data_IF_157686768684
#
_entry.id   IF_157686768684
#
_cell.length_a   1.000
_cell.length_b   1.000
_cell.length_c   1.000
_cell.angle_alpha   90.00
_cell.angle_beta   90.00
_cell.angle_gamma   90.00
#
_symmetry.space_group_name_H-M   'P 1'
#
loop_
_entity.id
_entity.type
_entity.pdbx_description
1 polymer ?
#
# COMPACT_ATOMS: atom_id res chain seq x y z
N UNK A 1 -25.38 11.83 16.98
CA UNK A 1 -23.94 11.63 16.76
C UNK A 1 -22.95 12.41 17.91
N UNK A 2 -22.55 12.72 19.02
CA UNK A 2 -21.87 14.14 19.31
C UNK A 2 -20.40 14.30 18.06
N UNK A 3 -20.53 15.70 17.41
CA UNK A 3 -19.50 16.00 16.48
C UNK A 3 -17.91 15.59 17.29
N UNK A 4 -17.52 14.83 16.19
CA UNK A 4 -15.77 14.82 16.61
C UNK A 4 -15.29 16.49 16.58
N UNK A 5 -14.58 16.31 17.57
CA UNK A 5 -14.40 17.32 18.05
C UNK A 5 -13.05 17.93 16.76
N UNK A 6 -12.77 19.05 16.39
CA UNK A 6 -11.84 19.33 15.51
C UNK A 6 -10.39 18.78 16.04
N UNK A 7 -9.27 17.75 14.98
CA UNK A 7 -8.58 17.34 15.80
C UNK A 7 -7.14 17.94 15.97
N UNK A 8 -7.16 18.96 15.85
CA UNK A 8 -6.62 19.85 16.00
C UNK A 8 -6.03 20.57 17.96
N UNK A 9 -7.33 19.99 18.52
CA UNK A 9 -7.95 20.10 19.69
C UNK A 9 -7.51 18.65 20.02
N UNK A 10 -7.16 17.96 19.60
CA UNK A 10 -7.00 16.58 20.38
C UNK A 10 -5.10 16.36 20.96
N UNK A 11 -4.53 17.18 21.21
CA UNK A 11 -3.22 16.83 21.54
C UNK A 11 -3.59 17.19 23.26
N UNK A 12 -4.12 15.92 23.56
CA UNK A 12 -3.98 15.85 25.24
C UNK A 12 -2.91 15.30 25.99
N UNK A 13 -2.67 16.06 27.19
CA UNK A 13 -2.00 15.32 28.58
C UNK A 13 -2.70 14.19 29.08
N UNK A 14 -1.52 12.89 28.30
CA UNK A 14 -2.42 11.76 28.88
C UNK A 14 -1.23 11.31 30.64
N UNK A 15 -1.97 11.57 31.61
CA UNK A 15 -1.53 10.84 32.85
C UNK A 15 -1.47 9.53 32.93
N UNK A 16 -0.43 8.93 32.71
CA UNK A 16 -0.42 7.30 33.18
C UNK A 16 0.05 7.17 34.59
N UNK A 17 -0.65 6.03 34.89
CA UNK A 17 -0.06 5.34 36.54
C UNK A 17 0.60 4.13 36.13
N UNK A 18 2.31 4.23 35.86
CA UNK A 18 2.70 3.11 35.86
C UNK A 18 3.39 2.98 37.38
N UNK A 19 3.94 1.47 37.42
CA UNK A 19 4.29 0.69 38.62
C UNK A 19 5.93 1.18 37.96
N UNK A 20 6.47 1.48 39.77
CA UNK A 20 8.01 2.29 39.38
C UNK A 20 9.25 1.13 38.84
N UNK A 21 8.46 0.07 38.75
CA UNK A 21 9.65 -1.12 38.21
C UNK A 21 9.47 -1.35 36.24
N UNK A 22 8.12 -0.92 36.09
CA UNK A 22 7.82 -0.31 34.90
C UNK A 22 8.65 0.95 33.94
N UNK A 23 8.26 2.15 35.07
CA UNK A 23 8.87 3.25 34.96
C UNK A 23 10.55 3.02 34.17
N UNK A 24 11.07 2.39 35.33
CA UNK A 24 12.90 2.52 35.21
C UNK A 24 12.86 1.77 34.12
N UNK A 25 12.44 0.55 33.78
CA UNK A 25 12.38 -0.19 32.59
C UNK A 25 12.38 0.71 31.31
N UNK A 26 11.29 1.27 30.93
CA UNK A 26 10.84 2.35 30.28
C UNK A 26 12.30 3.48 29.36
N UNK A 27 12.86 4.37 31.19
CA UNK A 27 13.68 4.85 31.08
C UNK A 27 15.10 4.50 30.95
N UNK A 28 15.64 3.39 30.94
CA UNK A 28 16.73 2.30 30.54
C UNK A 28 16.49 2.02 29.27
N UNK A 29 14.81 2.24 28.31
CA UNK A 29 15.26 1.82 27.21
C UNK A 29 15.44 3.12 26.16
N UNK A 30 14.36 3.79 26.35
CA UNK A 30 14.55 5.37 26.16
C UNK A 30 16.02 5.78 25.70
N UNK A 31 16.94 5.92 27.17
CA UNK A 31 18.31 5.87 27.33
C UNK A 31 19.11 5.17 26.08
N UNK A 32 19.11 3.64 25.65
CA UNK A 32 19.47 3.21 25.20
C UNK A 32 19.19 2.86 23.31
N UNK A 33 17.99 3.26 23.26
CA UNK A 33 17.74 3.84 22.24
C UNK A 33 17.93 5.70 21.82
N UNK A 34 17.92 5.94 22.81
CA UNK A 34 18.42 7.34 22.41
C UNK A 34 17.67 8.35 22.09
N UNK A 35 16.61 8.34 22.85
CA UNK A 35 15.21 8.74 22.48
C UNK A 35 14.62 9.40 23.77
N UNK A 36 13.84 10.21 23.49
CA UNK A 36 13.16 10.69 24.76
C UNK A 36 11.58 9.73 25.02
N UNK A 37 11.46 9.63 26.51
CA UNK A 37 10.63 8.95 27.26
C UNK A 37 9.53 8.84 26.83
N UNK A 38 8.86 9.91 26.33
CA UNK A 38 7.75 10.13 25.76
C UNK A 38 7.45 9.62 24.00
N UNK A 39 8.93 9.89 23.48
CA UNK A 39 9.16 8.93 21.77
C UNK A 39 8.67 7.84 21.76
N UNK A 40 9.55 7.19 23.03
CA UNK A 40 9.32 6.32 23.44
C UNK A 40 7.89 4.86 23.88
N UNK A 41 7.40 6.19 24.70
CA UNK A 41 6.01 5.80 24.59
C UNK A 41 5.07 6.06 23.55
N UNK A 42 5.31 7.02 23.15
CA UNK A 42 4.24 7.05 21.44
C UNK A 42 4.74 5.67 20.54
N UNK A 43 5.79 5.40 20.76
CA UNK A 43 6.39 4.51 19.60
C UNK A 43 5.56 3.13 20.23
N UNK A 44 5.72 2.77 21.31
CA UNK A 44 4.94 1.68 22.29
C UNK A 44 3.13 1.53 22.23
N UNK A 45 2.55 3.02 22.14
CA UNK A 45 1.21 3.08 22.48
C UNK A 45 0.88 3.35 20.64
N UNK A 46 1.60 3.47 19.75
CA UNK A 46 1.23 3.27 18.50
C UNK A 46 1.63 2.10 18.06
N UNK A 47 1.93 1.16 18.63
CA UNK A 47 2.40 -0.39 18.04
C UNK A 47 1.49 -1.16 18.81
N UNK A 48 1.08 -0.66 20.00
CA UNK A 48 -0.07 -1.66 20.93
C UNK A 48 -1.85 -1.07 20.80
N UNK A 49 -1.96 0.17 20.03
CA UNK A 49 -3.12 0.36 19.21
C UNK A 49 -2.97 0.00 18.23
N UNK A 50 -1.55 -0.40 16.93
CA UNK A 50 -1.52 -0.79 15.55
C UNK A 50 -1.34 -2.13 15.80
N UNK A 51 -2.10 -3.04 16.99
CA UNK A 51 -2.64 -4.55 17.25
C UNK A 51 -4.01 -4.97 16.49
N UNK A 52 -4.61 -3.80 16.69
CA UNK A 52 -6.42 -3.76 16.10
C UNK A 52 -6.85 -2.79 15.13
N UNK A 53 -6.41 -1.33 15.08
CA UNK A 53 -6.79 -0.15 14.24
C UNK A 53 -5.65 0.08 13.41
N UNK A 54 -4.69 0.17 13.45
CA UNK A 54 -3.36 0.52 12.38
C UNK A 54 -3.22 -0.03 10.87
N UNK A 55 -3.38 1.23 9.84
CA UNK A 55 -2.90 0.35 8.56
C UNK A 55 -1.62 0.96 8.29
N UNK A 56 -0.97 0.15 8.99
CA UNK A 56 0.87 0.59 8.86
C UNK A 56 1.14 0.02 7.18
N UNK A 57 2.68 -0.13 7.34
CA UNK A 57 3.17 -0.54 5.68
C UNK A 57 2.60 -2.35 5.71
N UNK A 58 3.19 -2.62 7.22
CA UNK A 58 3.14 -4.49 7.12
C UNK A 58 1.52 -5.04 6.99
N UNK A 59 0.63 -4.17 7.93
CA UNK A 59 -0.49 -4.65 7.98
C UNK A 59 -1.33 -4.35 6.25
N UNK A 60 -0.98 -3.42 6.02
CA UNK A 60 -1.47 -3.45 4.36
C UNK A 60 -1.29 -4.15 3.43
N UNK A 61 0.68 -4.86 3.76
CA UNK A 61 0.86 -5.81 2.70
C UNK A 61 0.27 -7.36 3.35
N UNK A 62 0.29 -7.40 4.39
CA UNK A 62 -0.54 -9.06 5.09
C UNK A 62 -1.99 -8.85 4.51
N UNK A 63 -2.97 -7.33 4.48
CA UNK A 63 -3.82 -7.79 3.99
C UNK A 63 -4.27 -7.89 2.28
N UNK A 64 -3.16 -7.29 1.88
CA UNK A 64 -3.34 -8.06 0.42
C UNK A 64 -3.02 -9.02 -0.01
N UNK A 65 -1.97 -9.83 0.72
CA UNK A 65 -1.46 -11.52 0.72
C UNK A 65 -2.73 -12.38 1.42
N UNK A 66 -3.61 -11.74 2.21
CA UNK A 66 -4.60 -12.28 2.85
C UNK A 66 -6.06 -12.53 1.43
N UNK A 67 -6.08 -10.98 0.99
CA UNK A 67 -7.06 -11.05 -0.28
C UNK A 67 -6.97 -12.26 -1.37
N UNK A 68 -5.14 -12.41 -1.75
CA UNK A 68 -4.60 -13.00 -2.81
C UNK A 68 -5.13 -14.48 -2.40
N UNK A 69 -4.90 -14.69 -1.26
CA UNK A 69 -5.15 -15.74 -0.92
C UNK A 69 -6.72 -16.55 -0.30
N UNK A 70 -7.61 -15.86 -0.63
CA UNK A 70 -8.99 -16.06 0.21
C UNK A 70 -9.75 -15.82 -1.09
N UNK A 71 -9.22 -14.68 -2.02
CA UNK A 71 -10.38 -14.45 -2.57
C UNK A 71 -10.58 -15.39 -3.96
N UNK A 72 -12.37 -15.58 -3.65
CA UNK A 72 -12.64 -16.88 -4.94
C UNK A 72 -13.08 -16.24 -5.87
N UNK A 73 -13.25 -15.10 -5.95
CA UNK A 73 -13.83 -14.58 -7.37
C UNK A 73 -13.26 -13.34 -7.41
N UNK A 74 -13.42 -12.69 -8.64
CA UNK A 74 -13.11 -11.30 -8.73
C UNK A 74 -13.69 -10.37 -8.06
N UNK A 75 -14.87 -10.98 -7.82
CA UNK A 75 -15.94 -9.73 -6.96
C UNK A 75 -15.68 -9.77 -6.08
N UNK A 76 -15.50 -10.65 -5.54
CA UNK A 76 -14.89 -11.02 -4.03
C UNK A 76 -13.67 -10.51 -3.23
N UNK A 77 -12.49 -10.40 -4.31
CA UNK A 77 -11.44 -9.51 -4.48
C UNK A 77 -11.54 -8.35 -4.50
N UNK A 78 -12.48 -7.97 -5.17
CA UNK A 78 -12.96 -6.38 -5.50
C UNK A 78 -13.74 -5.75 -4.29
N UNK A 79 -14.81 -6.25 -3.32
CA UNK A 79 -15.23 -6.14 -2.27
C UNK A 79 -14.07 -6.12 -0.96
N UNK A 80 -12.93 -7.30 -0.72
CA UNK A 80 -12.09 -6.86 0.02
C UNK A 80 -11.31 -5.75 0.15
N UNK A 81 -11.02 -5.50 -1.42
CA UNK A 81 -9.84 -4.19 -1.63
C UNK A 81 -10.85 -2.90 -2.01
N UNK A 82 -12.15 -2.83 -1.36
CA UNK A 82 -12.78 -1.60 -1.62
C UNK A 82 -12.84 -1.26 0.06
N UNK A 83 -13.40 -2.07 1.12
CA UNK A 83 -13.31 -1.74 2.26
C UNK A 83 -11.25 -1.76 2.69
N UNK A 84 -10.48 -2.23 2.61
CA UNK A 84 -9.15 -1.74 2.33
C UNK A 84 -8.76 -0.03 2.24
N UNK A 85 -9.75 0.36 0.83
CA UNK A 85 -9.42 1.60 -0.25
C UNK A 85 -10.27 2.74 1.20
N UNK A 86 -11.54 1.84 1.62
CA UNK A 86 -11.96 2.60 2.61
C UNK A 86 -11.50 3.23 3.70
N UNK A 87 -10.78 2.29 4.35
CA UNK A 87 -9.74 2.82 5.67
C UNK A 87 -8.40 3.59 5.04
N UNK A 88 -8.00 2.87 3.79
CA UNK A 88 -6.59 4.15 3.42
C UNK A 88 -7.44 5.45 3.43
N UNK A 89 -8.73 5.98 2.70
CA UNK A 89 -9.14 7.05 2.18
C UNK A 89 -9.55 8.43 3.23
N UNK A 90 -10.02 7.17 4.56
CA UNK A 90 -10.02 7.58 5.77
C UNK A 90 -8.74 8.28 6.74
N UNK A 91 -7.53 7.50 6.98
CA UNK A 91 -6.39 7.71 7.33
C UNK A 91 -5.19 8.78 6.51
N UNK A 92 -5.75 9.21 4.93
CA UNK A 92 -4.88 9.71 4.23
C UNK A 92 -4.73 11.09 4.70
N UNK A 93 -5.99 11.46 5.15
CA UNK A 93 -5.77 12.87 4.97
C UNK A 93 -5.05 13.23 6.94
N UNK A 94 -5.37 12.76 7.64
CA UNK A 94 -4.44 12.37 8.21
C UNK A 94 -2.78 12.66 8.27
N UNK A 95 -2.36 11.75 7.77
CA UNK A 95 -1.13 11.53 7.18
C UNK A 95 -0.62 12.58 6.42
N UNK A 96 -1.63 13.08 5.84
CA UNK A 96 -0.88 14.63 4.58
C UNK A 96 -0.90 15.75 5.96
N UNK A 97 -1.68 15.87 7.16
CA UNK A 97 -1.29 16.59 7.47
C UNK A 97 -0.15 16.57 8.40
N UNK A 98 0.10 15.81 8.89
CA UNK A 98 1.39 14.98 9.24
C UNK A 98 2.48 14.94 8.71
N UNK A 99 2.57 14.98 7.67
CA UNK A 99 3.57 15.64 6.43
C UNK A 99 3.85 17.01 6.24
N UNK A 100 2.74 17.25 5.80
CA UNK A 100 2.69 19.00 6.40
C UNK A 100 3.30 19.85 7.70
N UNK A 101 2.83 19.12 8.86
CA UNK A 101 3.84 19.98 10.03
C UNK A 101 5.03 19.75 9.88
N UNK A 102 5.68 18.45 9.24
CA UNK A 102 6.86 18.19 9.11
C UNK A 102 7.97 18.68 8.44
N UNK A 103 7.09 19.09 7.01
CA UNK A 103 7.77 19.93 6.06
C UNK A 103 8.08 21.48 6.77
N UNK A 104 7.09 21.73 7.37
CA UNK A 104 7.04 23.40 7.94
C UNK A 104 8.10 23.68 9.34
N UNK A 105 8.17 22.49 10.06
CA UNK A 105 8.92 22.37 11.41
C UNK A 105 10.43 22.01 11.12
N UNK A 106 11.16 21.74 9.86
CA UNK A 106 12.42 21.35 9.11
C UNK A 106 12.67 20.89 9.91
N UNK A 107 11.86 19.30 10.40
CA UNK A 107 12.52 17.99 10.72
C UNK A 107 13.64 17.71 10.64
N UNK A 108 14.96 18.04 10.95
CA UNK A 108 16.05 17.23 10.54
C UNK A 108 16.42 15.82 9.97
N UNK A 109 15.51 15.26 10.30
CA UNK A 109 15.56 13.80 10.72
C UNK A 109 14.11 13.40 9.68
N UNK A 110 13.92 13.39 8.45
CA UNK A 110 12.81 13.20 8.19
C UNK A 110 12.75 11.70 8.04
N UNK A 111 13.97 11.12 7.58
CA UNK A 111 13.86 9.13 7.68
C UNK A 111 13.21 8.77 8.53
N UNK A 112 13.71 9.26 10.15
CA UNK A 112 13.22 8.36 11.16
C UNK A 112 11.99 8.72 11.84
N UNK A 113 11.25 9.43 11.26
CA UNK A 113 9.81 10.25 11.56
C UNK A 113 8.92 9.45 10.41
N UNK A 114 9.56 9.19 9.02
CA UNK A 114 8.65 8.38 8.23
C UNK A 114 8.79 6.98 8.25
N UNK A 115 9.98 6.28 9.30
CA UNK A 115 9.54 4.70 9.73
C UNK A 115 9.08 5.00 10.81
N UNK A 116 8.56 5.92 11.65
CA UNK A 116 7.56 5.90 12.90
C UNK A 116 6.15 6.29 11.94
N UNK A 117 5.89 6.85 10.98
CA UNK A 117 4.68 6.96 10.52
C UNK A 117 4.37 5.36 9.42
N UNK A 118 5.25 4.30 9.14
CA UNK A 118 5.17 3.84 8.15
C UNK A 118 4.37 2.56 9.41
N UNK A 119 4.59 2.90 10.48
CA UNK A 119 3.78 2.01 11.32
C UNK A 119 2.08 2.12 11.87
N UNK A 120 2.11 3.54 10.91
CA UNK A 120 0.39 3.62 11.45
C UNK A 120 -0.13 4.13 10.05
N UNK A 121 0.63 4.71 8.80
CA UNK A 121 0.11 4.79 7.22
C UNK A 121 0.49 3.42 6.67
N UNK A 122 0.06 3.53 5.26
CA UNK A 122 0.25 2.45 4.09
C UNK A 122 1.65 2.76 3.54
N UNK A 123 2.55 3.85 4.02
CA UNK A 123 3.43 4.69 3.25
C UNK A 123 4.87 3.58 3.30
N UNK A 124 5.77 4.52 2.32
CA UNK A 124 7.43 3.63 2.16
C UNK A 124 8.34 4.85 1.52
N UNK A 125 9.56 4.68 2.04
CA UNK A 125 10.39 5.80 1.43
C UNK A 125 10.86 5.40 0.17
N UNK A 126 10.15 6.14 -1.06
CA UNK A 126 11.23 5.08 -1.93
C UNK A 126 12.45 5.66 -2.21
N UNK A 127 13.53 5.12 -2.62
CA UNK A 127 14.42 5.83 -3.86
C UNK A 127 14.74 6.23 -4.62
N UNK A 128 13.19 7.52 -4.84
CA UNK A 128 13.08 8.12 -5.94
C UNK A 128 14.40 9.69 -5.74
N UNK A 129 15.02 9.50 -6.54
CA UNK A 129 15.78 10.19 -6.38
C UNK A 129 15.72 11.62 -6.97
N UNK A 130 15.81 12.86 -5.64
CA UNK A 130 15.10 14.17 -5.17
C UNK A 130 13.58 13.94 -4.73
N UNK A 131 12.92 12.90 -4.18
CA UNK A 131 11.97 13.05 -3.61
C UNK A 131 12.16 12.41 -2.41
N UNK A 132 11.46 13.53 -1.55
CA UNK A 132 11.88 13.80 0.04
C UNK A 132 10.83 12.77 0.66
N UNK A 133 9.53 13.19 0.36
CA UNK A 133 8.64 12.86 1.09
C UNK A 133 8.06 10.77 0.58
N UNK A 134 7.54 10.45 1.46
CA UNK A 134 7.17 9.01 1.18
C UNK A 134 5.88 8.77 0.68
N UNK A 135 6.23 7.36 -0.14
CA UNK A 135 5.28 7.55 -1.45
C UNK A 135 3.79 6.70 -0.06
N UNK A 136 2.78 6.79 -0.56
CA UNK A 136 1.24 5.94 -0.19
C UNK A 136 1.00 4.92 -0.69
N UNK A 137 0.82 3.84 -0.54
CA UNK A 137 0.04 2.97 -1.22
C UNK A 137 -1.44 2.68 -1.38
N UNK A 138 -1.91 2.91 -2.39
CA UNK A 138 -2.97 2.55 -2.56
C UNK A 138 -3.52 0.90 -2.95
N UNK A 139 -4.79 0.45 -2.51
CA UNK A 139 -5.36 -0.99 -2.66
C UNK A 139 -5.56 -0.82 -4.33
N UNK A 140 -4.92 -1.66 -5.29
CA UNK A 140 -5.27 -1.95 -6.78
C UNK A 140 -5.37 -3.43 -6.70
N UNK A 141 -5.78 -3.43 -8.33
CA UNK A 141 -5.58 -4.91 -9.06
C UNK A 141 -4.71 -4.86 -10.61
N UNK A 142 -4.25 -6.07 -10.74
CA UNK A 142 -3.37 -6.31 -11.64
C UNK A 142 -4.14 -7.46 -12.28
N UNK A 143 -4.08 -7.52 -13.59
CA UNK A 143 -4.15 -8.88 -14.46
C UNK A 143 -2.78 -9.61 -14.61
N UNK A 144 -3.10 -10.46 -14.38
CA UNK A 144 -1.68 -11.81 -14.80
C UNK A 144 -2.46 -12.67 -15.74
N UNK A 145 -1.70 -12.76 -17.04
CA UNK A 145 -1.25 -13.90 -17.72
C UNK A 145 -0.04 -14.55 -18.01
N UNK A 146 -0.31 -15.50 -17.33
CA UNK A 146 0.29 -16.68 -17.20
C UNK A 146 0.05 -18.17 -18.28
N UNK A 147 1.48 -18.23 -19.35
CA UNK A 147 1.45 -18.90 -20.60
C UNK A 147 0.86 -20.41 -19.59
N UNK A 148 0.41 -21.39 -20.76
CA UNK A 148 0.35 -22.49 -20.12
C UNK A 148 0.64 -23.76 -20.94
N UNK A 149 1.79 -24.05 -19.95
CA UNK A 149 3.22 -25.01 -20.77
C UNK A 149 4.12 -24.03 -21.34
N UNK A 150 4.75 -24.68 -22.58
CA UNK A 150 6.01 -23.83 -23.14
C UNK A 150 5.64 -22.37 -23.69
N UNK A 151 4.21 -22.14 -23.94
CA UNK A 151 3.62 -21.33 -25.09
C UNK A 151 4.57 -19.57 -24.62
N UNK A 152 4.80 -19.38 -25.36
CA UNK A 152 5.20 -17.95 -25.95
C UNK A 152 3.85 -17.03 -25.66
N UNK A 153 3.63 -16.14 -24.98
CA UNK A 153 3.12 -14.74 -25.16
C UNK A 153 3.40 -13.75 -25.84
N UNK A 154 2.42 -13.30 -27.16
CA UNK A 154 3.07 -11.97 -27.69
C UNK A 154 2.46 -10.55 -26.55
N UNK A 155 3.62 -10.36 -26.64
CA UNK A 155 3.80 -9.18 -25.71
C UNK A 155 3.05 -7.99 -26.40
N UNK A 156 3.44 -7.77 -27.63
CA UNK A 156 3.32 -6.18 -28.57
C UNK A 156 1.59 -6.59 -29.05
N UNK A 157 0.77 -7.90 -29.25
CA UNK A 157 -0.45 -8.21 -29.33
C UNK A 157 -1.44 -7.69 -27.75
N UNK A 158 -0.36 -8.06 -27.12
CA UNK A 158 -1.10 -8.02 -25.58
C UNK A 158 -1.25 -6.29 -25.50
N UNK A 159 -0.03 -6.01 -25.46
CA UNK A 159 0.30 -4.34 -25.18
C UNK A 159 -0.85 -3.27 -25.79
N UNK A 160 -0.41 -3.67 -26.86
CA UNK A 160 -1.75 -3.11 -28.09
C UNK A 160 -3.77 -3.61 -27.80
N UNK A 161 -3.54 -4.64 -27.26
CA UNK A 161 -5.15 -5.15 -26.75
C UNK A 161 -5.47 -3.89 -25.45
N UNK A 162 -4.23 -4.21 -24.35
CA UNK A 162 -4.52 -3.67 -23.25
C UNK A 162 -4.55 -1.78 -23.44
N UNK A 163 -3.73 -1.28 -24.31
CA UNK A 163 -3.76 0.00 -24.47
C UNK A 163 -4.96 0.43 -25.14
N UNK A 164 -5.63 -0.37 -25.69
CA UNK A 164 -6.85 0.29 -26.10
C UNK A 164 -7.92 0.19 -25.09
N UNK A 165 -7.58 -0.66 -24.32
CA UNK A 165 -8.97 -0.67 -23.25
C UNK A 165 -8.88 0.91 -22.18
N UNK A 166 -7.32 0.71 -22.06
CA UNK A 166 -6.46 1.21 -20.62
C UNK A 166 -5.12 2.18 -21.44
N UNK A 167 -5.19 3.48 -21.66
CA UNK A 167 -4.07 4.09 -22.28
C UNK A 167 -2.96 4.23 -21.05
N UNK A 168 -3.34 4.19 -20.05
CA UNK A 168 -2.70 4.66 -18.78
C UNK A 168 -1.68 3.07 -18.23
N UNK A 169 -2.55 1.87 -18.66
CA UNK A 169 -2.07 0.34 -18.33
C UNK A 169 -1.01 0.84 -18.36
N UNK A 170 0.43 -0.15 -17.32
CA UNK A 170 1.78 -0.24 -17.72
C UNK A 170 1.46 -2.01 -17.54
N UNK A 171 2.17 -2.56 -18.81
CA UNK A 171 2.47 -3.78 -19.02
C UNK A 171 4.12 -3.83 -18.69
N UNK A 172 4.02 -4.73 -18.60
CA UNK A 172 5.75 -5.69 -18.04
C UNK A 172 5.70 -7.41 -17.97
N UNK A 173 6.57 -8.05 -17.96
CA UNK A 173 7.35 -9.08 -17.87
C UNK A 173 7.57 -9.91 -16.42
N UNK A 174 6.66 -10.52 -16.04
CA UNK A 174 6.99 -10.97 -14.50
C UNK A 174 5.95 -11.00 -13.81
N UNK A 175 5.29 -12.06 -13.34
CA UNK A 175 3.75 -11.87 -12.12
C UNK A 175 4.81 -11.85 -10.92
N UNK A 176 5.55 -10.97 -10.41
CA UNK A 176 5.52 -10.85 -8.89
C UNK A 176 5.04 -10.01 -8.27
N UNK A 177 4.53 -10.73 -6.55
CA UNK A 177 3.93 -10.40 -5.86
C UNK A 177 4.58 -9.22 -5.29
N UNK A 178 3.96 -7.59 -5.76
CA UNK A 178 4.72 -6.68 -5.03
C UNK A 178 4.65 -6.15 -3.32
N UNK A 179 3.82 -6.59 -2.81
CA UNK A 179 3.32 -6.86 -1.47
C UNK A 179 4.66 -7.54 -0.53
N UNK A 180 4.83 -8.71 -1.21
CA UNK A 180 5.60 -9.44 -0.59
C UNK A 180 7.40 -9.32 -0.40
N UNK A 181 7.65 -9.07 0.67
CA UNK A 181 8.99 -9.28 0.86
C UNK A 181 10.33 -10.12 -0.61
N UNK A 182 11.16 -9.52 -0.97
CA UNK A 182 11.73 -10.94 -2.42
C UNK A 182 12.14 -11.33 -1.87
N UNK A 183 12.42 -12.04 -0.34
CA UNK A 183 13.00 -13.33 -0.22
C UNK A 183 11.57 -14.32 0.02
N UNK A 184 10.61 -13.58 0.12
CA UNK A 184 9.51 -14.53 -0.04
C UNK A 184 8.36 -14.48 -0.73
N UNK A 185 9.15 -14.30 -1.91
CA UNK A 185 8.88 -14.05 -3.66
C UNK A 185 9.00 -15.74 -3.72
N UNK A 186 8.15 -16.80 -4.43
CA UNK A 186 8.27 -17.83 -5.46
C UNK A 186 8.58 -17.94 -6.65
N UNK A 187 10.28 -18.27 -6.40
CA UNK A 187 11.24 -18.16 -7.72
C UNK A 187 10.56 -19.56 -8.38
N UNK A 188 9.64 -18.64 -9.18
CA UNK A 188 9.01 -20.12 -10.49
C UNK A 188 9.62 -19.14 -11.92
N UNK A 189 10.31 -20.41 -12.87
CA UNK A 189 9.56 -19.81 -14.45
C UNK A 189 9.03 -19.48 -14.90
N UNK A 190 8.06 -19.92 -14.13
CA UNK A 190 5.95 -18.86 -14.73
C UNK A 190 5.85 -17.86 -14.18
N UNK A 191 6.63 -17.42 -13.44
CA UNK A 191 6.41 -15.76 -12.84
C UNK A 191 7.34 -15.09 -14.53
N UNK A 192 8.54 -15.44 -14.29
CA UNK A 192 9.43 -14.79 -15.39
C UNK A 192 8.77 -14.90 -16.71
N UNK A 193 7.96 -15.88 -17.46
CA UNK A 193 7.16 -15.76 -18.28
C UNK A 193 5.99 -15.42 -18.39
N UNK A 194 5.18 -14.92 -17.22
CA UNK A 194 4.04 -14.43 -17.08
C UNK A 194 4.09 -12.63 -18.07
N UNK A 195 2.86 -12.55 -18.46
CA UNK A 195 2.75 -11.09 -18.33
C UNK A 195 1.73 -10.28 -17.27
N UNK A 196 2.15 -9.03 -16.86
CA UNK A 196 1.01 -8.50 -15.70
C UNK A 196 0.96 -7.12 -16.28
N UNK A 197 -0.57 -6.65 -15.92
CA UNK A 197 -0.83 -5.15 -16.37
C UNK A 197 -1.20 -4.63 -15.22
N UNK A 198 -0.25 -3.68 -14.99
CA UNK A 198 -1.13 -2.64 -13.50
C UNK A 198 -1.73 -1.41 -14.11
N UNK A 199 -3.15 -1.22 -13.58
CA UNK A 199 -3.65 -0.31 -13.82
C UNK A 199 -3.07 1.28 -13.27
N UNK A 200 -3.14 2.45 -13.71
CA UNK A 200 -2.65 3.69 -12.77
C UNK A 200 -3.58 4.43 -12.95
N UNK A 201 -4.60 4.10 -12.59
CA UNK A 201 -6.51 4.79 -12.39
C UNK A 201 -6.75 4.83 -10.94
N UNK A 202 -7.65 5.61 -10.37
CA UNK A 202 -8.09 5.95 -9.58
C UNK A 202 -8.93 4.67 -8.75
N UNK A 203 -8.96 4.16 -7.65
CA UNK A 203 -9.99 3.03 -7.37
C UNK A 203 -11.42 2.68 -7.94
N UNK A 204 -11.95 4.49 -8.08
CA UNK A 204 -13.84 4.11 -8.15
C UNK A 204 -13.48 3.69 -9.63
N UNK A 205 -12.58 3.71 -10.52
CA UNK A 205 -12.40 3.18 -11.83
C UNK A 205 -12.05 1.86 -12.15
N UNK A 206 -10.98 1.64 -11.00
CA UNK A 206 -10.27 0.52 -11.35
C UNK A 206 -11.19 -1.37 -11.92
N UNK A 207 -12.22 -1.27 -11.03
CA UNK A 207 -12.89 -2.50 -11.22
C UNK A 207 -13.54 -2.67 -12.37
N UNK A 208 -14.05 -1.06 -12.97
CA UNK A 208 -14.72 -1.03 -14.39
C UNK A 208 -13.32 -1.30 -15.65
N UNK A 209 -12.24 -0.48 -15.57
CA UNK A 209 -11.09 -1.03 -16.16
C UNK A 209 -10.66 -2.16 -16.34
N UNK A 210 -10.17 -2.85 -15.24
CA UNK A 210 -9.89 -4.43 -15.19
C UNK A 210 -10.70 -5.08 -15.60
N UNK A 211 -12.36 -5.25 -15.68
CA UNK A 211 -13.12 -6.19 -16.05
C UNK A 211 -13.40 -5.75 -17.37
N UNK A 212 -13.22 -4.30 -18.15
CA UNK A 212 -13.34 -4.38 -19.52
C UNK A 212 -11.97 -4.52 -19.77
N UNK A 213 -11.05 -4.69 -19.32
CA UNK A 213 -9.78 -5.04 -19.91
C UNK A 213 -9.70 -6.96 -20.22
N UNK A 214 -10.14 -7.39 -18.80
CA UNK A 214 -10.21 -8.69 -18.75
C UNK A 214 -10.61 -9.77 -19.63
N UNK A 215 -12.11 -9.04 -19.85
CA UNK A 215 -13.04 -9.14 -21.40
C UNK A 215 -12.26 -9.46 -22.93
N UNK A 216 -11.58 -8.29 -23.19
CA UNK A 216 -11.11 -8.03 -23.92
C UNK A 216 -9.67 -8.99 -24.42
N UNK A 217 -9.45 -9.21 -23.31
CA UNK A 217 -8.15 -10.19 -23.10
C UNK A 217 -8.73 -12.04 -23.69
N UNK A 218 -9.50 -11.97 -22.44
CA UNK A 218 -10.76 -13.35 -23.16
C UNK A 218 -11.04 -13.38 -24.30
N UNK A 219 -11.13 -12.83 -24.99
CA UNK A 219 -11.90 -12.34 -26.64
C UNK A 219 -10.43 -12.78 -27.46
N UNK A 220 -9.14 -12.87 -27.09
CA UNK A 220 -8.25 -12.47 -28.05
C UNK A 220 -8.32 -14.17 -28.43
N UNK A 221 -7.70 -14.42 -29.80
CA UNK A 221 -7.43 -16.26 -30.22
C UNK A 221 -7.05 -16.64 -29.43
N UNK A 222 -5.91 -15.82 -28.65
CA UNK A 222 -4.73 -16.34 -28.25
C UNK A 222 -4.84 -16.81 -26.56
N UNK A 223 -6.47 -16.35 -26.40
CA UNK A 223 -6.88 -16.65 -24.48
C UNK A 223 -6.61 -18.07 -23.74
N UNK A 224 -6.83 -19.24 -24.53
CA UNK A 224 -7.21 -20.49 -24.39
C UNK A 224 -5.26 -20.96 -24.18
N UNK A 225 -4.35 -20.39 -24.27
CA UNK A 225 -3.37 -20.54 -24.68
C UNK A 225 -2.86 -19.91 -22.97
N UNK A 226 -3.39 -19.23 -22.42
CA UNK A 226 -3.01 -18.66 -21.45
C UNK A 226 -4.14 -18.85 -20.32
N UNK A 227 -3.59 -18.59 -19.22
CA UNK A 227 -4.49 -18.34 -18.03
C UNK A 227 -4.33 -16.48 -17.63
N UNK A 228 -5.86 -16.34 -17.82
CA UNK A 228 -6.35 -14.91 -17.37
C UNK A 228 -6.53 -14.93 -16.13
N UNK A 229 -5.66 -14.29 -14.92
CA UNK A 229 -6.02 -14.04 -13.47
C UNK A 229 -6.15 -12.72 -13.00
N UNK A 230 -6.55 -11.79 -11.96
CA UNK A 230 -6.80 -10.93 -11.12
C UNK A 230 -6.37 -11.11 -9.88
N UNK A 231 -5.54 -10.52 -9.62
CA UNK A 231 -4.52 -10.77 -8.21
C UNK A 231 -4.60 -8.91 -7.73
N UNK A 232 -4.94 -9.14 -6.66
CA UNK A 232 -4.64 -7.59 -5.74
C UNK A 232 -3.31 -7.29 -5.84
N UNK A 233 -3.13 -5.94 -5.79
CA UNK A 233 -1.35 -5.24 -6.08
C UNK A 233 -1.79 -4.13 -4.94
N UNK A 234 -0.95 -2.56 -5.88
CA UNK A 234 -0.94 -1.60 -5.26
C UNK A 234 -0.58 -0.64 -6.00
N UNK A 235 -0.93 0.74 -6.01
CA UNK A 235 -0.73 1.42 -6.71
C UNK A 235 0.07 2.70 -6.30
N UNK A 236 1.23 3.02 -6.16
CA UNK A 236 2.03 3.86 -5.44
C UNK A 236 1.48 5.31 -5.91
N UNK A 237 1.09 6.59 -5.12
CA UNK A 237 1.28 8.07 -5.73
C UNK A 237 1.86 8.86 -4.63
N UNK A 238 2.61 9.25 -5.25
CA UNK A 238 3.45 10.57 -4.73
C UNK A 238 2.62 11.59 -3.33
N UNK A 239 2.98 11.30 -2.20
CA UNK A 239 2.65 12.28 -1.39
C UNK A 239 2.28 13.64 -1.15
N UNK A 240 3.39 13.88 -1.90
CA UNK A 240 3.66 15.50 -2.53
C UNK A 240 2.86 16.10 -3.06
N UNK A 241 2.55 14.79 -4.54
CA UNK A 241 1.13 15.76 -5.54
C UNK A 241 0.00 15.49 -4.37
N UNK A 242 -0.47 14.85 -3.59
CA UNK A 242 -1.51 15.08 -2.75
C UNK A 242 -1.43 16.22 -1.96
N UNK A 243 -0.23 16.86 -1.46
CA UNK A 243 -0.40 17.43 -1.13
C UNK A 243 -0.07 19.25 -1.18
N UNK A 244 0.35 19.23 -2.79
CA UNK A 244 -0.32 20.12 -4.04
C UNK A 244 -2.00 20.32 -4.53
N UNK A 245 -2.19 19.40 -4.06
CA UNK A 245 -3.73 19.44 -4.69
C UNK A 245 -4.53 19.97 -3.48
N UNK A 246 -4.19 19.70 -2.67
CA UNK A 246 -4.94 19.99 -0.74
C UNK A 246 -5.01 21.46 -0.99
N UNK A 247 -4.12 22.17 -1.40
CA UNK A 247 -3.92 23.89 -1.45
C UNK A 247 -4.78 24.23 -2.31
#
# INVERSE_FOLDING_TARGET
MKTIKDISELSGNIKLRLPKSLHEALLRQANFENVSLNQLCLMYLSAGVSQNNNLGTYEFNHRLEVIAKEAKSDDELFEKLEKLNDEVERIKPLLLRELEGALNENKRQMNDYVEVLRAIYPIYQGDIVGEKLPMLKLPSAKIVMRPKKNEKLDYKHIEKVVKSQCEEAVISYGDFDIFLPREKQAIDEMYYKSISVHFCCDFYTLRKLVNKTKEALCAMPEADRMSILVKPSYLHIATRILLEKNV
#
